data_IF_982515055734
#
_entry.id   IF_982515055734
#
_cell.length_a   1.000
_cell.length_b   1.000
_cell.length_c   1.000
_cell.angle_alpha   90.00
_cell.angle_beta   90.00
_cell.angle_gamma   90.00
#
_symmetry.space_group_name_H-M   'P 1'
#
loop_
_entity.id
_entity.type
_entity.pdbx_description
1 polymer ?
#
# COMPACT_ATOMS: atom_id res chain seq x y z
N UNK A 1 43.69 25.71 -80.44
CA UNK A 1 42.21 26.21 -80.20
C UNK A 1 42.58 27.19 -79.24
N UNK A 2 42.64 28.22 -79.10
CA UNK A 2 42.13 29.40 -77.84
C UNK A 2 41.73 30.39 -78.56
N UNK A 3 40.09 30.66 -78.07
CA UNK A 3 39.44 31.56 -78.34
C UNK A 3 39.22 32.22 -77.59
N UNK A 4 40.11 33.08 -77.45
CA UNK A 4 39.45 34.58 -76.51
C UNK A 4 38.29 35.23 -77.66
N UNK A 5 37.30 35.37 -76.49
CA UNK A 5 36.01 35.97 -76.53
C UNK A 5 35.99 37.72 -76.19
N UNK A 6 36.17 38.26 -77.16
CA UNK A 6 36.16 39.30 -76.81
C UNK A 6 34.94 40.26 -76.58
N UNK A 7 34.75 40.94 -75.78
CA UNK A 7 33.61 41.56 -74.97
C UNK A 7 32.75 43.00 -75.67
N UNK A 8 33.75 43.25 -76.85
CA UNK A 8 33.51 44.78 -77.24
C UNK A 8 32.26 44.11 -78.96
N UNK A 9 32.10 42.78 -78.94
CA UNK A 9 31.27 41.77 -80.49
C UNK A 9 29.66 42.49 -80.09
N UNK A 10 29.07 43.06 -78.61
CA UNK A 10 28.10 43.25 -78.02
C UNK A 10 27.31 44.32 -78.65
N UNK A 11 27.05 45.32 -80.08
CA UNK A 11 26.41 46.03 -80.45
C UNK A 11 24.95 46.37 -79.91
N UNK A 12 24.10 46.65 -78.95
CA UNK A 12 22.61 46.44 -78.69
C UNK A 12 22.31 47.62 -77.54
N UNK A 13 22.19 48.78 -77.58
CA UNK A 13 21.51 49.46 -77.23
C UNK A 13 20.77 49.61 -75.66
N UNK A 14 21.56 50.90 -74.96
CA UNK A 14 21.12 51.55 -73.65
C UNK A 14 19.03 51.23 -73.35
N UNK A 15 19.26 51.27 -71.92
CA UNK A 15 18.45 52.02 -70.98
C UNK A 15 18.93 51.83 -69.72
N UNK A 16 19.82 52.52 -68.89
CA UNK A 16 19.74 52.61 -67.71
C UNK A 16 19.05 52.75 -66.82
N UNK A 17 18.08 52.20 -66.28
CA UNK A 17 16.65 52.72 -64.74
C UNK A 17 17.25 52.39 -63.56
N UNK A 18 17.23 53.08 -62.84
CA UNK A 18 17.91 52.81 -61.04
C UNK A 18 16.96 51.68 -60.78
N UNK A 19 17.36 51.00 -59.40
CA UNK A 19 16.80 49.86 -58.80
C UNK A 19 15.84 50.31 -57.91
N UNK A 20 14.51 49.48 -58.80
CA UNK A 20 13.39 49.75 -57.49
C UNK A 20 13.54 48.44 -56.77
N UNK A 21 13.82 48.97 -55.40
CA UNK A 21 13.74 48.21 -54.32
C UNK A 21 12.28 47.80 -54.01
N UNK A 22 11.98 46.29 -54.01
CA UNK A 22 10.64 46.20 -53.85
C UNK A 22 10.98 44.80 -52.57
N UNK A 23 10.89 45.46 -51.67
CA UNK A 23 9.85 44.71 -50.75
C UNK A 23 10.21 43.43 -49.99
N UNK A 24 10.75 43.42 -48.34
CA UNK A 24 11.01 42.28 -48.11
C UNK A 24 9.44 41.25 -48.14
N UNK A 25 9.77 40.49 -48.94
CA UNK A 25 8.93 39.11 -48.33
C UNK A 25 8.83 39.03 -47.64
N UNK A 26 6.92 39.29 -46.42
CA UNK A 26 6.43 38.82 -45.41
C UNK A 26 6.96 37.07 -44.83
N UNK A 27 7.27 36.90 -43.70
CA UNK A 27 7.25 35.76 -43.08
C UNK A 27 5.96 34.83 -43.14
N UNK A 28 6.10 33.67 -43.91
CA UNK A 28 4.94 32.78 -43.47
C UNK A 28 4.35 32.98 -42.01
N UNK A 29 3.10 32.50 -41.74
CA UNK A 29 2.42 32.75 -40.07
C UNK A 29 2.98 31.18 -39.82
N UNK A 30 3.13 31.15 -38.57
CA UNK A 30 4.11 29.87 -37.81
C UNK A 30 2.59 29.12 -37.82
N UNK A 31 2.39 27.81 -38.20
CA UNK A 31 1.34 26.80 -37.85
C UNK A 31 0.58 27.10 -36.32
N UNK A 32 -0.76 27.34 -36.00
CA UNK A 32 -1.04 27.08 -34.82
C UNK A 32 -1.22 25.95 -34.12
N UNK A 33 -0.47 25.98 -32.61
CA UNK A 33 0.35 25.03 -32.06
C UNK A 33 -1.34 24.31 -31.58
N UNK A 34 -1.34 23.14 -31.08
CA UNK A 34 -2.54 22.56 -31.24
C UNK A 34 -2.95 22.82 -29.36
N UNK A 35 -4.39 23.15 -29.13
CA UNK A 35 -4.19 23.07 -27.58
C UNK A 35 -3.87 22.35 -26.97
N UNK A 36 -3.30 22.54 -25.47
CA UNK A 36 -3.02 21.52 -24.30
C UNK A 36 -3.96 21.26 -24.02
N UNK A 37 -4.44 19.94 -24.17
CA UNK A 37 -6.19 19.25 -23.86
C UNK A 37 -5.48 19.34 -22.24
N UNK A 38 -6.28 19.97 -21.01
CA UNK A 38 -5.83 19.83 -19.93
C UNK A 38 -6.39 18.06 -19.12
N UNK A 39 -5.07 17.93 -18.65
CA UNK A 39 -4.86 16.80 -18.45
C UNK A 39 -6.45 15.76 -17.43
N UNK A 40 -6.53 15.29 -18.33
CA UNK A 40 -8.08 13.91 -17.37
C UNK A 40 -7.23 13.35 -16.27
N UNK A 41 -7.42 13.72 -15.02
CA UNK A 41 -6.40 13.42 -13.81
C UNK A 41 -7.72 12.50 -13.64
N UNK A 42 -8.61 12.94 -13.10
CA UNK A 42 -9.69 12.09 -12.66
C UNK A 42 -9.94 10.31 -12.95
N UNK A 43 -9.86 10.05 -14.73
CA UNK A 43 -9.82 8.54 -15.11
C UNK A 43 -8.39 7.69 -15.01
N UNK A 44 -7.07 8.57 -14.11
CA UNK A 44 -6.28 8.31 -13.79
C UNK A 44 -6.50 7.48 -12.22
N UNK A 45 -7.08 8.63 -11.08
CA UNK A 45 -7.61 7.88 -10.05
C UNK A 45 -8.04 6.54 -10.14
N UNK A 46 -8.94 6.83 -10.73
CA UNK A 46 -10.25 5.80 -10.63
C UNK A 46 -9.33 4.26 -11.58
N UNK A 47 -8.64 4.01 -12.54
CA UNK A 47 -7.84 3.11 -13.03
C UNK A 47 -6.66 2.55 -11.96
N UNK A 48 -5.88 3.45 -11.46
CA UNK A 48 -5.19 3.21 -10.21
C UNK A 48 -5.84 2.84 -8.57
N UNK A 49 -7.32 2.90 -8.43
CA UNK A 49 -7.75 2.48 -7.53
C UNK A 49 -8.15 1.13 -8.11
N UNK A 50 -8.81 0.96 -8.56
CA UNK A 50 -9.63 -0.41 -9.24
C UNK A 50 -8.04 -1.64 -9.71
N UNK A 51 -6.68 -0.75 -10.00
CA UNK A 51 -5.74 -1.86 -9.78
C UNK A 51 -5.50 -1.93 -8.26
N UNK A 52 -5.29 -1.31 -7.43
CA UNK A 52 -5.40 -1.24 -5.90
C UNK A 52 -6.46 -2.30 -5.02
N UNK A 53 -7.32 -2.02 -6.03
CA UNK A 53 -8.24 -2.76 -5.17
C UNK A 53 -8.37 -4.33 -5.61
N UNK A 54 -7.83 -5.25 -6.73
CA UNK A 54 -7.93 -6.02 -7.02
C UNK A 54 -6.41 -6.51 -6.52
N UNK A 55 -5.56 -5.98 -6.74
CA UNK A 55 -4.45 -6.41 -5.77
C UNK A 55 -4.36 -6.24 -4.22
N UNK A 56 -4.78 -5.54 -3.87
CA UNK A 56 -5.26 -5.29 -1.93
C UNK A 56 -6.20 -6.53 -1.63
N UNK A 57 -7.03 -7.06 -3.08
CA UNK A 57 -8.19 -8.24 -2.39
C UNK A 57 -7.13 -9.36 -2.83
N UNK A 58 -6.13 -9.58 -3.73
CA UNK A 58 -5.31 -11.06 -3.62
C UNK A 58 -4.23 -10.79 -2.40
N UNK A 59 -3.59 -10.18 -1.99
CA UNK A 59 -2.60 -9.98 -0.94
C UNK A 59 -3.47 -10.00 0.25
N UNK A 60 -4.72 -9.25 0.46
CA UNK A 60 -5.63 -9.80 1.49
C UNK A 60 -5.81 -11.00 1.89
N UNK A 61 -6.52 -11.27 0.91
CA UNK A 61 -6.56 -12.66 0.52
C UNK A 61 -5.93 -13.91 1.11
N UNK A 62 -4.73 -13.79 0.25
CA UNK A 62 -3.46 -14.63 0.64
C UNK A 62 -3.33 -14.57 1.75
N UNK A 63 -2.90 -13.22 2.52
CA UNK A 63 -2.59 -13.24 4.14
C UNK A 63 -3.95 -13.83 5.11
N UNK A 64 -5.12 -13.51 4.80
CA UNK A 64 -6.33 -14.24 5.33
C UNK A 64 -6.04 -15.69 6.03
N UNK A 65 -5.99 -16.42 4.29
CA UNK A 65 -5.55 -17.64 4.23
C UNK A 65 -4.43 -18.16 5.62
N UNK A 66 -3.69 -17.49 4.87
CA UNK A 66 -1.81 -17.82 5.89
C UNK A 66 -2.47 -17.51 7.02
N UNK A 67 -3.34 -16.71 7.93
CA UNK A 67 -3.63 -16.17 9.50
C UNK A 67 -4.35 -17.49 9.61
N UNK A 68 -5.34 -18.02 8.19
CA UNK A 68 -6.32 -19.19 8.84
C UNK A 68 -5.92 -20.54 8.71
N UNK A 69 -4.82 -20.75 8.39
CA UNK A 69 -4.11 -22.01 8.38
C UNK A 69 -3.46 -22.23 9.84
N UNK A 70 -2.71 -21.06 10.11
CA UNK A 70 -2.34 -20.85 11.78
C UNK A 70 -3.76 -20.52 12.90
N UNK A 71 -4.65 -21.10 12.02
CA UNK A 71 -5.73 -20.57 13.62
C UNK A 71 -5.57 -21.72 14.20
N UNK A 72 -5.88 -21.91 15.85
CA UNK A 72 -5.48 -23.06 16.46
C UNK A 72 -7.26 -23.21 16.76
N UNK A 73 -7.31 -24.69 16.29
CA UNK A 73 -8.71 -25.33 16.43
C UNK A 73 -9.28 -24.57 17.40
N UNK A 74 -10.79 -24.15 17.35
CA UNK A 74 -11.46 -23.60 18.00
C UNK A 74 -12.00 -24.27 19.14
N UNK A 75 -12.21 -25.45 18.81
CA UNK A 75 -12.17 -26.74 19.99
C UNK A 75 -11.61 -26.94 20.92
N UNK A 76 -10.64 -26.85 20.58
CA UNK A 76 -9.47 -26.52 22.17
C UNK A 76 -9.81 -25.27 23.19
N UNK A 77 -10.99 -24.44 22.69
CA UNK A 77 -11.46 -23.22 23.81
C UNK A 77 -12.51 -23.51 24.52
N UNK A 78 -12.96 -24.70 23.69
CA UNK A 78 -14.27 -25.91 24.45
C UNK A 78 -13.87 -26.58 25.36
N UNK A 79 -12.09 -27.13 25.15
CA UNK A 79 -11.81 -28.17 26.11
C UNK A 79 -11.20 -26.88 27.34
N UNK A 80 -11.27 -26.03 26.93
CA UNK A 80 -11.01 -25.02 28.33
C UNK A 80 -12.07 -24.57 29.43
N UNK A 81 -13.51 -25.68 29.08
CA UNK A 81 -14.58 -26.12 29.71
C UNK A 81 -13.66 -26.78 30.99
N UNK A 82 -13.53 -25.68 32.11
CA UNK A 82 -12.94 -26.33 33.54
C UNK A 82 -12.81 -27.87 33.53
N UNK A 83 -11.70 -28.55 33.82
CA UNK A 83 -11.79 -30.10 33.83
C UNK A 83 -12.65 -30.13 35.27
N UNK A 84 -13.53 -30.90 35.71
CA UNK A 84 -14.66 -30.73 37.04
C UNK A 84 -13.30 -31.94 37.43
N UNK A 85 -13.39 -31.13 39.03
CA UNK A 85 -12.75 -31.79 40.23
C UNK A 85 -13.69 -32.54 41.12
N UNK A 86 -13.42 -33.67 41.05
CA UNK A 86 -13.96 -35.19 41.36
C UNK A 86 -13.55 -35.16 42.96
N UNK A 87 -14.58 -35.43 43.98
CA UNK A 87 -13.91 -35.46 45.73
C UNK A 87 -14.66 -36.44 45.74
N UNK A 88 -13.95 -37.62 46.05
CA UNK A 88 -14.53 -38.39 46.52
C UNK A 88 -14.87 -38.72 48.32
N UNK A 89 -16.17 -38.88 48.69
CA UNK A 89 -16.41 -39.16 50.09
C UNK A 89 -16.33 -40.09 50.71
N UNK A 90 -16.36 -40.91 51.77
CA UNK A 90 -16.72 -42.04 52.88
C UNK A 90 -18.19 -41.71 53.06
N UNK A 91 -18.66 -43.16 53.63
CA UNK A 91 -20.22 -43.01 54.06
C UNK A 91 -20.61 -42.68 55.00
N UNK A 92 -19.51 -41.32 55.60
CA UNK A 92 -19.60 -40.79 56.97
C UNK A 92 -19.47 -39.32 56.32
N UNK A 93 -19.02 -38.97 54.97
CA UNK A 93 -19.09 -37.78 54.47
C UNK A 93 -17.50 -37.11 55.11
N UNK A 94 -16.68 -38.27 54.87
CA UNK A 94 -15.41 -38.01 55.33
C UNK A 94 -14.62 -37.64 53.54
N UNK A 95 -13.44 -36.67 53.60
CA UNK A 95 -13.24 -36.82 52.22
C UNK A 95 -11.86 -37.14 52.21
N UNK A 96 -11.84 -38.04 51.51
CA UNK A 96 -11.06 -39.21 51.11
C UNK A 96 -9.65 -38.80 50.03
N UNK A 97 -9.95 -38.11 49.04
CA UNK A 97 -9.44 -37.16 47.88
C UNK A 97 -10.10 -37.05 47.32
N UNK A 98 -9.28 -35.62 46.23
CA UNK A 98 -9.80 -34.60 45.33
C UNK A 98 -9.19 -35.20 44.30
N UNK A 99 -9.36 -35.22 43.00
CA UNK A 99 -8.81 -35.88 41.32
C UNK A 99 -9.52 -34.83 40.47
N UNK A 100 -8.43 -34.30 39.77
CA UNK A 100 -8.60 -33.49 38.64
C UNK A 100 -7.69 -31.74 38.89
N UNK A 101 -7.72 -30.52 37.89
CA UNK A 101 -7.55 -29.68 38.32
C UNK A 101 -7.63 -29.04 39.78
N UNK A 102 -7.02 -28.79 40.53
CA UNK A 102 -7.10 -28.20 42.00
C UNK A 102 -7.18 -26.67 41.49
N UNK A 103 -8.41 -26.05 41.63
CA UNK A 103 -8.50 -24.89 41.26
C UNK A 103 -8.40 -24.77 43.44
N UNK A 104 -7.63 -23.65 43.83
CA UNK A 104 -7.83 -23.37 45.22
C UNK A 104 -8.57 -22.60 45.30
N UNK A 105 -9.26 -22.63 46.49
CA UNK A 105 -10.35 -22.13 47.06
C UNK A 105 -9.91 -20.04 46.85
N UNK A 106 -10.78 -19.74 46.25
CA UNK A 106 -10.68 -18.07 46.02
C UNK A 106 -10.44 -17.43 47.85
N UNK A 107 -9.10 -17.02 48.02
CA UNK A 107 -8.99 -16.44 49.32
C UNK A 107 -9.02 -15.08 49.17
N UNK A 108 -9.87 -13.99 50.32
CA UNK A 108 -9.75 -13.27 50.18
C UNK A 108 -8.68 -12.60 51.13
N UNK A 109 -7.93 -11.28 50.30
CA UNK A 109 -6.55 -11.03 50.76
C UNK A 109 -7.03 -10.52 52.70
N UNK A 110 -7.89 -10.14 52.97
CA UNK A 110 -8.31 -9.55 54.24
C UNK A 110 -8.19 -10.97 55.29
N UNK A 111 -8.22 -12.19 54.69
CA UNK A 111 -7.94 -13.13 55.87
C UNK A 111 -6.77 -13.72 54.98
N UNK A 112 -5.75 -13.23 54.65
CA UNK A 112 -4.20 -13.98 54.87
C UNK A 112 -3.49 -13.41 56.06
N UNK A 113 -2.91 -14.34 56.33
CA UNK A 113 -1.46 -13.49 57.32
C UNK A 113 -0.98 -12.71 56.91
N UNK A 114 -0.42 -11.43 57.40
CA UNK A 114 0.36 -10.28 56.87
C UNK A 114 1.52 -10.76 56.22
N UNK A 115 2.28 -11.38 56.90
CA UNK A 115 3.25 -12.31 56.36
C UNK A 115 3.26 -12.64 54.70
N UNK A 116 2.15 -13.15 54.24
CA UNK A 116 2.26 -14.08 52.98
C UNK A 116 2.12 -13.04 52.12
N UNK A 117 1.84 -11.70 52.52
CA UNK A 117 1.14 -10.62 51.42
C UNK A 117 2.56 -9.68 51.38
N UNK A 118 3.78 -9.78 52.12
CA UNK A 118 4.73 -9.34 52.60
C UNK A 118 5.95 -9.96 51.70
N UNK A 119 6.17 -11.51 51.83
CA UNK A 119 6.79 -12.29 51.21
C UNK A 119 6.57 -12.46 49.16
N UNK A 120 5.24 -11.89 48.99
CA UNK A 120 4.75 -11.66 47.47
C UNK A 120 5.24 -10.32 47.25
N UNK A 121 5.23 -9.57 48.45
CA UNK A 121 5.72 -7.58 47.77
C UNK A 121 7.21 -7.79 48.03
N UNK A 122 7.95 -8.94 48.39
CA UNK A 122 9.24 -8.95 48.57
C UNK A 122 10.04 -9.79 47.34
N UNK A 123 9.45 -10.62 46.46
CA UNK A 123 10.06 -10.88 45.68
C UNK A 123 9.69 -10.62 44.08
N UNK A 124 8.92 -9.36 43.79
CA UNK A 124 8.87 -8.70 42.81
C UNK A 124 8.97 -6.92 42.76
#
# INVERSE_FOLDING_TARGET
>A
MSFSVNPEDRLGVEDEKPPKKLKKGARPPKPPRPPKSKKRLRPWFLKWSCILMIWGLFVGGCVTLWYSYDLPDITKLQQTERRPSITVLAKDGTKLATYGDLHGQMVNLKKLPPYVVQALLSIE
#
